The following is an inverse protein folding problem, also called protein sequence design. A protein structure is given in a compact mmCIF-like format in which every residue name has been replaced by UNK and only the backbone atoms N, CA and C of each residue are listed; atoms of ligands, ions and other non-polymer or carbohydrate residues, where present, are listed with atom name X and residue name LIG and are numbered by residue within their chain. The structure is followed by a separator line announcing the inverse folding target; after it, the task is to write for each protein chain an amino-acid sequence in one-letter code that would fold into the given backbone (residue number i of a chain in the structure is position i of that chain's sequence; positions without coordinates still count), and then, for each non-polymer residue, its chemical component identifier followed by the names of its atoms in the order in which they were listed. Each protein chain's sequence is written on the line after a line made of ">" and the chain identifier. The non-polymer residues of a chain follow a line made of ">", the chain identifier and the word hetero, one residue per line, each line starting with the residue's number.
data_IF_872115931672
#
_entry.id   IF_872115931672
#
_cell.length_a   1.000
_cell.length_b   1.000
_cell.length_c   1.000
_cell.angle_alpha   90.00
_cell.angle_beta   90.00
_cell.angle_gamma   90.00
#
_symmetry.space_group_name_H-M   'P 1'
#
loop_
_entity.id
_entity.type
_entity.pdbx_description
1 polymer ?
#
# COMPACT_ATOMS: atom_id res chain seq x y z
N UNK A 1 81.14 -51.71 9.36
CA UNK A 1 81.08 -50.74 8.31
C UNK A 1 80.92 -51.64 6.93
N UNK A 2 79.65 -50.86 6.22
CA UNK A 2 78.76 -49.92 6.15
C UNK A 2 77.14 -49.95 6.68
N UNK A 3 76.81 -49.09 6.86
CA UNK A 3 75.21 -48.92 7.36
C UNK A 3 74.41 -48.90 5.83
N UNK A 4 72.49 -47.87 5.96
CA UNK A 4 72.13 -48.35 5.62
C UNK A 4 70.92 -48.13 4.56
N UNK A 5 69.57 -48.65 3.85
CA UNK A 5 68.90 -47.86 2.85
C UNK A 5 67.34 -48.40 3.48
N UNK A 6 66.69 -47.31 3.86
CA UNK A 6 66.26 -46.00 3.17
C UNK A 6 64.49 -46.89 3.22
N UNK A 7 64.07 -45.68 3.93
CA UNK A 7 62.48 -45.23 3.34
C UNK A 7 61.82 -45.46 2.57
N UNK A 8 60.80 -46.48 3.04
CA UNK A 8 59.50 -46.00 2.02
C UNK A 8 58.12 -45.68 3.02
N UNK A 9 58.15 -44.64 3.97
CA UNK A 9 56.83 -44.19 4.24
C UNK A 9 55.63 -43.89 3.04
N UNK A 10 54.62 -44.89 2.97
CA UNK A 10 53.77 -45.00 2.46
C UNK A 10 52.73 -43.54 2.93
N UNK A 11 52.53 -42.80 2.10
CA UNK A 11 51.61 -41.56 2.84
C UNK A 11 50.15 -42.34 2.22
N UNK A 12 49.57 -42.35 3.31
CA UNK A 12 48.06 -42.82 3.21
C UNK A 12 47.31 -41.60 2.23
N UNK A 13 47.00 -42.14 1.24
CA UNK A 13 45.98 -41.19 0.69
C UNK A 13 44.81 -41.00 0.52
N UNK A 14 44.87 -39.72 1.11
CA UNK A 14 43.41 -38.88 2.06
C UNK A 14 42.36 -38.78 0.79
N UNK A 15 41.63 -39.93 0.80
CA UNK A 15 40.84 -39.66 -0.27
C UNK A 15 39.55 -38.33 -0.03
N UNK A 16 39.88 -37.25 0.06
CA UNK A 16 39.02 -36.08 -0.28
C UNK A 16 38.16 -36.21 -1.27
N UNK A 17 36.96 -36.84 -0.57
CA UNK A 17 35.65 -36.93 -1.17
C UNK A 17 35.54 -35.66 -1.57
N UNK A 18 35.75 -35.31 -2.42
CA UNK A 18 35.16 -34.00 -2.89
C UNK A 18 34.45 -34.22 -3.87
N UNK A 19 32.74 -33.99 -3.91
CA UNK A 19 31.42 -34.06 -4.83
C UNK A 19 31.92 -33.69 -6.09
N UNK A 20 33.01 -34.71 -6.85
CA UNK A 20 33.14 -34.43 -8.42
C UNK A 20 31.96 -34.36 -9.13
N UNK A 21 30.99 -33.44 -8.67
CA UNK A 21 30.24 -33.54 -10.19
C UNK A 21 30.35 -32.88 -11.31
N UNK A 22 30.52 -34.15 -12.29
CA UNK A 22 30.77 -34.10 -13.66
C UNK A 22 30.75 -32.19 -14.14
N UNK A 23 31.15 -31.48 -15.22
CA UNK A 23 31.00 -30.27 -15.19
C UNK A 23 29.47 -30.20 -15.86
N UNK A 24 29.01 -31.17 -16.48
CA UNK A 24 27.60 -31.56 -17.27
C UNK A 24 26.22 -31.33 -16.36
N UNK A 25 26.66 -31.94 -15.25
CA UNK A 25 25.62 -31.93 -14.07
C UNK A 25 25.61 -30.46 -13.29
N UNK A 26 26.82 -29.94 -13.41
CA UNK A 26 27.05 -28.56 -12.95
C UNK A 26 26.20 -27.60 -13.88
N UNK A 27 26.11 -27.58 -14.63
CA UNK A 27 25.30 -26.41 -15.21
C UNK A 27 24.10 -26.33 -15.37
N UNK A 28 23.14 -28.18 -14.95
CA UNK A 28 22.22 -28.41 -14.54
C UNK A 28 21.23 -27.82 -13.35
N UNK A 29 22.70 -28.10 -12.85
CA UNK A 29 22.84 -27.45 -11.41
C UNK A 29 22.15 -25.71 -11.19
N UNK A 30 23.70 -24.95 -12.13
CA UNK A 30 23.49 -23.91 -12.27
C UNK A 30 22.38 -23.11 -13.10
N UNK A 31 21.54 -23.55 -13.62
CA UNK A 31 20.54 -23.55 -14.60
C UNK A 31 18.89 -23.37 -13.39
N UNK A 32 19.11 -24.86 -12.70
CA UNK A 32 18.03 -24.53 -11.38
C UNK A 32 18.14 -23.70 -10.24
N UNK A 33 19.73 -23.11 -9.80
CA UNK A 33 20.07 -22.17 -8.80
C UNK A 33 19.79 -21.23 -9.07
N UNK A 34 19.40 -20.86 -10.82
CA UNK A 34 19.43 -18.94 -11.09
C UNK A 34 18.00 -19.38 -11.48
N UNK A 35 17.12 -20.21 -11.44
CA UNK A 35 15.34 -20.37 -11.77
C UNK A 35 14.93 -20.16 -10.71
N UNK A 36 15.62 -21.15 -9.20
CA UNK A 36 14.69 -20.97 -8.08
C UNK A 36 15.09 -19.20 -7.39
N UNK A 37 15.73 -18.70 -8.37
CA UNK A 37 17.06 -17.64 -7.11
C UNK A 37 16.04 -16.25 -8.06
N UNK A 38 15.83 -16.46 -9.10
CA UNK A 38 14.87 -15.50 -10.02
C UNK A 38 13.42 -15.56 -9.22
N UNK A 39 12.84 -16.92 -9.17
CA UNK A 39 11.39 -17.23 -8.48
C UNK A 39 11.00 -16.96 -6.87
N UNK A 40 12.73 -16.74 -6.24
CA UNK A 40 12.93 -16.07 -5.10
C UNK A 40 12.80 -14.73 -5.22
N UNK A 41 13.61 -14.34 -5.94
CA UNK A 41 13.46 -12.91 -6.22
C UNK A 41 12.23 -11.74 -7.03
N UNK A 42 11.36 -12.32 -7.48
CA UNK A 42 10.60 -12.09 -8.40
C UNK A 42 9.28 -12.72 -7.98
N UNK A 43 9.19 -13.86 -7.72
CA UNK A 43 7.83 -14.99 -7.32
C UNK A 43 7.28 -13.93 -6.00
N UNK A 44 8.12 -14.48 -4.70
CA UNK A 44 7.73 -14.46 -3.68
C UNK A 44 7.72 -12.93 -3.35
N UNK A 45 8.27 -11.78 -3.45
CA UNK A 45 7.72 -10.55 -2.71
C UNK A 45 6.90 -9.93 -4.06
N UNK A 46 6.36 -10.37 -4.81
CA UNK A 46 5.37 -10.15 -5.54
C UNK A 46 3.52 -10.52 -5.25
N UNK A 47 3.58 -12.13 -4.72
CA UNK A 47 2.65 -12.47 -3.72
C UNK A 47 2.74 -12.27 -2.73
N UNK A 48 3.39 -11.80 -1.75
CA UNK A 48 3.44 -11.55 -0.57
C UNK A 48 2.88 -9.84 -0.48
N UNK A 49 3.47 -9.02 -1.51
CA UNK A 49 2.93 -8.20 -1.98
C UNK A 49 1.03 -7.92 -1.96
N UNK A 50 0.53 -9.17 -2.38
CA UNK A 50 -0.99 -9.50 -2.70
C UNK A 50 -1.92 -9.81 -1.37
N UNK A 51 -0.98 -10.78 -0.24
CA UNK A 51 -1.76 -11.38 0.52
C UNK A 51 -1.14 -10.67 1.61
N UNK A 52 -0.60 -9.72 2.16
CA UNK A 52 -0.56 -8.31 2.79
C UNK A 52 -1.64 -7.64 2.06
N UNK A 53 -2.89 -8.10 2.61
CA UNK A 53 -4.02 -7.07 2.59
C UNK A 53 -3.63 -6.12 2.69
N UNK A 54 -3.17 -4.95 1.62
CA UNK A 54 -2.66 -3.60 2.39
C UNK A 54 -4.20 -2.89 3.22
N UNK A 55 -3.20 -2.30 4.07
CA UNK A 55 -4.10 -1.94 4.98
C UNK A 55 -4.06 -0.47 4.08
N UNK A 56 -5.40 -0.10 3.27
CA UNK A 56 -5.90 0.71 2.31
C UNK A 56 -6.12 1.71 2.65
N UNK A 57 -4.69 2.66 3.25
CA UNK A 57 -5.19 3.80 3.88
C UNK A 57 -5.14 5.03 2.83
N UNK A 58 -5.73 6.48 3.32
CA UNK A 58 -5.93 7.38 2.64
C UNK A 58 -4.84 7.89 1.86
N UNK A 59 -3.75 8.09 3.16
CA UNK A 59 -2.14 8.69 2.79
C UNK A 59 -1.66 7.61 3.25
N UNK A 60 -0.56 6.60 2.16
CA UNK A 60 0.43 5.45 2.40
C UNK A 60 0.74 5.82 4.00
N UNK A 61 1.35 4.72 4.94
CA UNK A 61 2.11 5.15 6.56
C UNK A 61 3.44 5.12 5.99
N UNK A 62 4.10 5.13 4.85
CA UNK A 62 5.62 5.48 4.47
C UNK A 62 5.63 7.08 3.64
N UNK A 63 4.17 7.84 3.90
CA UNK A 63 4.00 9.33 3.13
C UNK A 63 3.65 10.48 4.32
N UNK A 64 3.92 11.11 4.41
CA UNK A 64 3.96 12.17 5.01
C UNK A 64 2.80 13.33 4.48
N UNK A 65 1.41 13.71 4.82
CA UNK A 65 0.86 14.70 4.35
C UNK A 65 0.87 16.06 3.82
N UNK A 66 1.26 16.46 2.91
CA UNK A 66 1.62 17.83 2.54
C UNK A 66 0.40 19.16 2.98
N UNK A 67 -0.51 18.46 1.99
CA UNK A 67 -1.79 19.40 1.47
C UNK A 67 -2.65 18.70 1.25
N UNK A 68 -4.21 18.71 1.62
CA UNK A 68 -5.14 19.00 0.92
C UNK A 68 -6.23 19.48 0.65
N UNK A 69 -6.57 19.76 -0.82
CA UNK A 69 -6.99 20.81 -1.36
C UNK A 69 -8.55 20.41 -1.60
N UNK A 70 -9.36 21.14 -1.17
CA UNK A 70 -10.93 20.79 -1.55
C UNK A 70 -11.54 21.24 -2.51
N UNK A 71 -12.84 21.84 -2.80
CA UNK A 71 -13.20 22.21 -3.70
C UNK A 71 -13.31 23.58 -3.26
N UNK A 72 -13.78 24.58 -2.43
CA UNK A 72 -13.68 25.97 -2.10
C UNK A 72 -12.58 26.40 -0.87
N UNK A 73 -11.78 25.38 -0.43
CA UNK A 73 -10.75 25.11 0.80
C UNK A 73 -9.32 24.22 0.29
N UNK A 74 -8.42 24.68 1.12
CA UNK A 74 -6.85 23.84 1.38
C UNK A 74 -6.61 23.93 2.46
N UNK A 75 -6.27 22.69 3.19
CA UNK A 75 -5.56 22.22 4.42
C UNK A 75 -4.08 21.91 4.03
N UNK A 76 -3.58 23.30 4.52
CA UNK A 76 -1.91 23.45 4.60
C UNK A 76 -1.34 23.27 5.80
N UNK A 77 -0.16 22.47 5.98
CA UNK A 77 0.92 23.07 6.70
C UNK A 77 1.65 24.31 6.85
N UNK A 78 1.13 25.26 8.01
CA UNK A 78 1.52 26.21 8.06
C UNK A 78 2.57 26.51 9.10
N UNK A 79 4.09 25.89 9.03
CA UNK A 79 5.25 25.75 10.43
C UNK A 79 4.62 24.85 10.78
N UNK A 80 4.32 24.86 12.05
CA UNK A 80 3.81 23.90 13.35
C UNK A 80 2.75 23.55 13.07
N UNK A 81 1.64 24.18 12.58
CA UNK A 81 -0.05 24.01 12.89
C UNK A 81 -0.52 23.48 11.38
N UNK A 82 -1.36 22.72 11.38
CA UNK A 82 -2.10 22.55 10.15
C UNK A 82 -3.22 23.83 9.86
N UNK A 83 -3.63 24.42 9.01
CA UNK A 83 -4.95 25.83 9.21
C UNK A 83 -5.56 25.38 7.44
N UNK A 84 -6.80 25.65 7.54
CA UNK A 84 -7.27 25.50 6.63
C UNK A 84 -7.54 27.30 5.74
N UNK A 85 -7.38 27.16 4.24
CA UNK A 85 -7.13 28.34 3.82
C UNK A 85 -8.69 28.06 2.25
N UNK A 86 -8.98 29.26 2.45
CA UNK A 86 -9.55 30.61 3.33
C UNK A 86 -9.59 30.16 4.76
N UNK A 87 -9.88 30.99 5.63
CA UNK A 87 -10.18 30.55 7.10
C UNK A 87 -11.71 30.62 6.64
N UNK A 88 -12.05 29.07 6.19
CA UNK A 88 -13.61 29.80 6.62
C UNK A 88 -13.93 29.75 7.98
N UNK A 89 -15.69 29.98 8.13
CA UNK A 89 -16.61 30.13 9.07
C UNK A 89 -16.89 28.74 9.77
N UNK A 90 -16.39 28.30 9.50
CA UNK A 90 -16.81 26.69 9.66
C UNK A 90 -15.67 26.18 11.12
N UNK A 91 -16.41 26.22 12.47
CA UNK A 91 -15.59 25.97 13.64
C UNK A 91 -14.78 23.94 13.65
N UNK A 92 -14.29 23.92 11.74
CA UNK A 92 -14.02 22.71 12.19
C UNK A 92 -12.31 22.69 12.78
N UNK A 93 -11.75 21.99 12.94
CA UNK A 93 -10.42 22.01 13.38
C UNK A 93 -9.33 21.23 12.86
N UNK A 94 -8.68 22.12 11.94
CA UNK A 94 -7.57 21.79 10.84
C UNK A 94 -7.17 20.63 11.33
N UNK A 95 -6.45 20.77 12.28
CA UNK A 95 -5.52 19.49 12.91
C UNK A 95 -6.07 18.31 13.17
N UNK A 96 -7.13 18.12 13.60
CA UNK A 96 -7.86 16.84 13.45
C UNK A 96 -8.43 16.35 12.10
N UNK A 97 -8.86 17.04 10.88
CA UNK A 97 -8.66 17.22 9.52
C UNK A 97 -7.42 16.16 8.84
N UNK A 98 -6.70 16.95 9.41
CA UNK A 98 -4.97 16.43 9.22
C UNK A 98 -4.76 15.11 9.57
N UNK A 99 -4.95 14.58 10.92
CA UNK A 99 -5.04 13.16 11.58
C UNK A 99 -5.93 12.48 10.91
N UNK A 100 -7.38 12.52 10.54
CA UNK A 100 -7.88 11.96 9.76
C UNK A 100 -7.72 11.65 8.16
N UNK A 101 -7.12 12.86 7.66
CA UNK A 101 -6.62 11.91 6.29
C UNK A 101 -4.85 10.81 6.53
N UNK A 102 -4.40 11.46 7.54
CA UNK A 102 -3.53 10.76 7.47
C UNK A 102 -3.38 9.31 8.27
N UNK A 103 -4.84 8.91 8.99
CA UNK A 103 -5.01 7.68 9.39
C UNK A 103 -5.89 7.36 9.29
N UNK A 104 -6.82 7.25 8.20
CA UNK A 104 -7.95 6.90 8.42
C UNK A 104 -7.80 6.09 6.85
N UNK A 105 -8.27 4.73 7.63
CA UNK A 105 -8.49 3.01 6.86
C UNK A 105 -9.78 3.44 6.02
N UNK A 106 -9.18 2.40 4.74
CA UNK A 106 -10.15 2.19 3.47
C UNK A 106 -10.38 0.78 3.36
N UNK A 107 -12.19 0.60 3.25
CA UNK A 107 -12.39 -0.79 3.31
C UNK A 107 -12.85 -0.78 1.75
N UNK A 108 -11.98 -1.51 1.28
CA UNK A 108 -12.45 -1.84 -0.55
C UNK A 108 -14.06 -2.86 -0.44
N UNK A 109 -14.01 -2.50 -1.65
CA UNK A 109 -15.46 -3.19 -1.87
C UNK A 109 -15.76 -3.73 -3.20
N UNK A 110 -15.73 -5.07 -3.02
CA UNK A 110 -15.32 -5.99 -3.99
C UNK A 110 -16.47 -6.01 -4.83
N UNK A 111 -17.51 -5.16 -5.18
CA UNK A 111 -18.84 -5.11 -5.60
C UNK A 111 -19.76 -3.50 -5.70
N UNK A 112 -19.28 -2.82 -6.38
CA UNK A 112 -20.22 -1.71 -6.62
C UNK A 112 -21.21 -2.10 -8.05
N UNK A 113 -22.69 -1.72 -7.92
CA UNK A 113 -23.63 -1.80 -8.93
C UNK A 113 -23.23 -0.80 -9.71
N UNK A 114 -22.49 -0.34 -11.04
CA UNK A 114 -22.26 0.53 -12.18
C UNK A 114 -23.38 1.23 -12.38
N UNK A 115 -23.51 2.27 -11.76
CA UNK A 115 -24.49 3.22 -11.89
C UNK A 115 -23.63 4.76 -12.02
N UNK A 116 -23.69 5.38 -13.14
CA UNK A 116 -23.15 6.26 -13.70
C UNK A 116 -23.82 7.64 -12.78
N UNK A 117 -22.62 7.54 -11.47
CA UNK A 117 -23.07 8.28 -10.32
C UNK A 117 -22.18 9.42 -10.26
N UNK A 118 -22.55 10.66 -10.08
CA UNK A 118 -21.99 11.95 -10.17
C UNK A 118 -21.35 11.97 -8.75
N UNK A 119 -20.03 12.36 -8.86
CA UNK A 119 -19.13 12.55 -7.80
C UNK A 119 -19.47 13.87 -7.01
N UNK A 120 -19.77 13.51 -5.92
CA UNK A 120 -20.52 14.43 -4.49
C UNK A 120 -19.46 15.74 -4.46
N UNK A 121 -18.09 15.15 -3.99
CA UNK A 121 -16.94 15.99 -3.56
C UNK A 121 -15.68 15.42 -4.04
N UNK A 122 -14.49 16.44 -4.06
CA UNK A 122 -13.61 15.77 -4.76
C UNK A 122 -12.21 16.91 -3.66
N UNK A 123 -11.39 15.45 -3.51
CA UNK A 123 -10.42 16.14 -2.33
C UNK A 123 -9.12 15.58 -3.25
N UNK A 124 -8.25 16.85 -3.27
CA UNK A 124 -6.86 16.65 -4.23
C UNK A 124 -5.34 16.86 -2.72
N UNK A 125 -5.00 15.08 -2.71
CA UNK A 125 -3.59 15.26 -1.45
C UNK A 125 -2.48 15.35 -2.20
N UNK A 126 -1.63 16.43 -1.94
CA UNK A 126 -0.31 15.87 -1.94
C UNK A 126 0.49 15.20 -0.95
N UNK A 127 1.49 14.88 -1.12
CA UNK A 127 2.43 14.11 0.09
C UNK A 127 3.78 14.72 0.06
N UNK A 128 4.54 14.58 0.40
CA UNK A 128 5.81 15.42 0.73
C UNK A 128 6.78 14.09 -0.09
N UNK A 129 7.24 14.95 -0.79
CA UNK A 129 8.45 13.94 -1.73
C UNK A 129 7.82 13.63 -2.80
N UNK A 130 6.41 13.70 -3.43
CA UNK A 130 5.84 13.30 -4.24
C UNK A 130 5.17 14.48 -5.30
N UNK A 131 5.79 14.47 -6.23
CA UNK A 131 5.34 15.57 -7.47
C UNK A 131 3.69 15.87 -7.48
N UNK A 132 3.09 14.10 -7.96
CA UNK A 132 2.12 14.35 -8.49
C UNK A 132 1.07 13.92 -7.36
N UNK A 133 -0.13 14.61 -6.89
CA UNK A 133 -1.18 14.59 -6.30
C UNK A 133 -2.31 13.58 -6.38
N UNK A 134 -2.52 12.87 -5.25
CA UNK A 134 -3.97 11.82 -4.94
C UNK A 134 -5.44 12.55 -5.57
N UNK A 135 -6.00 11.99 -6.36
CA UNK A 135 -7.16 12.74 -6.34
C UNK A 135 -7.90 11.95 -6.23
N UNK A 136 -9.15 12.09 -5.01
CA UNK A 136 -10.36 11.37 -4.73
C UNK A 136 -11.32 11.83 -4.85
N UNK A 137 -12.37 10.86 -5.40
CA UNK A 137 -13.57 11.41 -5.53
C UNK A 137 -14.42 10.71 -4.48
N UNK A 138 -15.37 11.61 -4.05
CA UNK A 138 -16.65 10.90 -3.25
C UNK A 138 -17.64 11.02 -4.07
N UNK A 139 -18.80 9.59 -4.10
CA UNK A 139 -19.63 9.10 -4.99
C UNK A 139 -20.98 8.78 -3.63
N UNK A 140 -21.95 9.37 -3.67
CA UNK A 140 -23.10 8.81 -3.20
C UNK A 140 -23.36 7.33 -3.22
N UNK A 141 -23.28 6.48 -2.14
CA UNK A 141 -23.44 5.17 -1.57
C UNK A 141 -25.07 5.17 -2.11
N UNK A 142 -25.12 3.35 -2.58
CA UNK A 142 -26.45 2.75 -2.21
C UNK A 142 -26.58 3.08 -1.27
N UNK A 143 -28.26 3.46 -1.11
CA UNK A 143 -29.13 2.64 0.53
C UNK A 143 -29.08 1.21 0.38
N UNK A 144 -28.16 0.20 1.58
CA UNK A 144 -28.25 -0.97 1.24
C UNK A 144 -29.73 -1.71 1.19
N UNK A 145 -29.97 -1.80 0.06
CA UNK A 145 -30.58 -2.65 -0.85
C UNK A 145 -31.38 -4.24 0.06
N UNK A 146 -30.48 -4.44 0.79
CA UNK A 146 -30.25 -6.03 1.40
C UNK A 146 -30.54 -6.23 2.71
N UNK A 147 -30.66 -5.48 3.86
CA UNK A 147 -31.01 -5.82 4.91
C UNK A 147 -31.93 -5.12 5.58
N UNK A 148 -33.56 -4.91 5.31
CA UNK A 148 -34.39 -4.13 5.94
C UNK A 148 -34.13 -3.67 7.98
N UNK A 149 -33.08 -4.66 8.53
CA UNK A 149 -32.88 -3.82 9.54
C UNK A 149 -32.11 -3.00 10.32
N UNK A 150 -31.00 -2.35 8.72
CA UNK A 150 -29.94 -1.35 8.90
C UNK A 150 -31.18 0.23 9.04
N UNK A 151 -31.47 1.10 9.78
CA UNK A 151 -32.43 1.88 9.62
C UNK A 151 -32.06 3.18 8.81
N UNK A 152 -32.54 3.86 8.76
CA UNK A 152 -32.51 5.28 7.60
C UNK A 152 -30.91 6.33 8.21
N UNK A 153 -30.50 5.66 8.51
CA UNK A 153 -29.38 6.53 8.71
C UNK A 153 -27.53 5.64 8.32
N UNK A 154 -27.76 5.08 7.67
CA UNK A 154 -26.49 4.38 7.03
C UNK A 154 -26.34 4.53 5.62
N UNK A 155 -26.60 5.96 4.84
CA UNK A 155 -26.53 6.66 3.91
C UNK A 155 -24.49 6.42 3.38
N UNK A 156 -23.96 5.26 3.47
CA UNK A 156 -22.51 5.30 2.86
C UNK A 156 -22.36 6.20 1.91
N UNK A 157 -20.80 6.36 1.66
CA UNK A 157 -20.20 7.18 0.50
C UNK A 157 -19.27 5.84 0.08
N UNK A 158 -18.97 5.88 -1.14
CA UNK A 158 -18.23 5.58 -2.06
C UNK A 158 -17.32 6.52 -2.61
N UNK A 159 -15.68 5.73 -2.29
CA UNK A 159 -14.86 6.55 -2.92
C UNK A 159 -13.84 6.06 -3.32
N UNK A 160 -13.25 6.86 -4.24
CA UNK A 160 -12.04 6.31 -6.10
C UNK A 160 -11.25 7.15 -6.03
N UNK A 161 -9.96 6.25 -5.85
CA UNK A 161 -8.77 7.13 -6.63
C UNK A 161 -9.09 7.20 -8.31
N UNK A 162 -8.95 8.64 -8.54
CA UNK A 162 -9.00 8.51 -9.69
C UNK A 162 -7.74 8.10 -10.82
N UNK A 163 -8.15 7.31 -11.81
CA UNK A 163 -7.44 6.82 -12.27
C UNK A 163 -7.50 4.91 -11.92
N UNK A 164 -7.82 4.65 -10.98
CA UNK A 164 -7.79 3.89 -10.34
C UNK A 164 -9.58 3.13 -10.64
N UNK A 165 -10.34 1.49 -10.54
CA UNK A 165 -11.45 0.79 -10.27
C UNK A 165 -12.05 0.41 -9.35
N UNK A 166 -10.64 0.45 -8.40
CA UNK A 166 -10.94 0.21 -6.99
C UNK A 166 -12.23 1.16 -6.30
N UNK A 167 -12.62 1.32 -5.28
CA UNK A 167 -14.08 1.15 -4.47
C UNK A 167 -13.86 1.36 -3.57
N UNK A 168 -14.05 2.34 -2.38
CA UNK A 168 -13.62 1.99 -0.58
C UNK A 168 -14.89 2.76 -0.30
N UNK A 169 -15.58 2.04 0.91
CA UNK A 169 -16.40 2.19 1.04
C UNK A 169 -16.08 3.54 2.54
N UNK A 170 -16.57 4.59 2.57
CA UNK A 170 -16.82 5.69 3.66
C UNK A 170 -18.21 5.49 4.47
N UNK A 171 -18.22 5.81 5.99
CA UNK A 171 -19.24 6.05 6.51
C UNK A 171 -19.31 7.77 6.56
N UNK A 172 -20.82 7.91 6.61
CA UNK A 172 -21.28 9.12 6.60
C UNK A 172 -20.51 10.27 7.31
N UNK A 173 -20.36 10.11 8.60
CA UNK A 173 -19.10 10.91 9.43
C UNK A 173 -18.05 11.02 9.06
N UNK A 174 -16.98 9.93 8.86
CA UNK A 174 -16.02 9.91 7.89
C UNK A 174 -16.00 10.53 7.01
N UNK A 175 -17.05 10.91 5.42
CA UNK A 175 -16.92 11.73 4.65
C UNK A 175 -16.94 12.39 5.00
N UNK A 176 -17.84 13.52 6.13
CA UNK A 176 -17.91 14.62 6.44
C UNK A 176 -16.80 15.55 6.81
N UNK A 177 -16.20 14.61 7.80
CA UNK A 177 -15.05 15.11 8.37
C UNK A 177 -14.07 15.00 7.67
N UNK A 178 -13.69 14.30 5.86
CA UNK A 178 -12.80 13.99 5.49
C UNK A 178 -12.69 15.21 4.32
N UNK A 179 -13.93 15.53 3.39
CA UNK A 179 -14.53 16.08 2.62
C UNK A 179 -15.12 17.43 2.70
N UNK A 180 -15.10 17.71 4.28
CA UNK A 180 -15.57 18.69 5.13
C UNK A 180 -17.23 19.46 4.48
N UNK A 181 -18.02 18.17 4.30
CA UNK A 181 -19.44 18.24 3.86
C UNK A 181 -20.21 18.61 4.71
N UNK A 182 -21.19 19.93 4.51
CA UNK A 182 -22.21 20.68 5.05
C UNK A 182 -22.81 20.06 5.97
N UNK A 183 -23.36 20.99 7.55
CA UNK A 183 -23.55 19.77 8.50
C UNK A 183 -25.05 19.70 8.51
#
# INVERSE_FOLDING_TARGET
>A
MPLPLADRYCPAQKNFIMLKLSRRNWNNVLIFAVLILMFVLYGIPQRLQQKMAAEHRLVPADAELLMVGFASQRLVKAGPQWQLQPAGNSQVDAEQVALAWQYSQLIPVDTVPMQSRVPVAQASVQLVGKSTPIIWLLYPGAEPANNPEQGPDTSQYLLQQAGQKQFYQLSREQARQLFLLEQ
#
